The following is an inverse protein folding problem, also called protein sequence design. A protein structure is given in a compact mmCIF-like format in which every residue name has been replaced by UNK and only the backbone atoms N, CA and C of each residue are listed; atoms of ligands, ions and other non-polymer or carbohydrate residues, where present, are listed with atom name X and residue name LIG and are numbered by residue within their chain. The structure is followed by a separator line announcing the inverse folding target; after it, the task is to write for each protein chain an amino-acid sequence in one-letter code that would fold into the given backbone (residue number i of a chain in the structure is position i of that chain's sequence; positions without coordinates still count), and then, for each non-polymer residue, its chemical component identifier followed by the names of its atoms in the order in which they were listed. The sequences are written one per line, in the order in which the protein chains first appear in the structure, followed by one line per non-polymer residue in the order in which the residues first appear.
data_IF_921763779180
#
_entry.id   IF_921763779180
#
_cell.length_a   1.000
_cell.length_b   1.000
_cell.length_c   1.000
_cell.angle_alpha   90.00
_cell.angle_beta   90.00
_cell.angle_gamma   90.00
#
_symmetry.space_group_name_H-M   'P 1'
#
loop_
_entity.id
_entity.type
_entity.pdbx_description
1 polymer ?
#
# COMPACT_ATOMS: atom_id res chain seq x y z
N UNK A 1 -3.82 6.47 -25.49
CA UNK A 1 -4.08 5.32 -24.36
C UNK A 1 -4.88 4.17 -24.09
N UNK A 2 -4.70 3.08 -24.52
CA UNK A 2 -6.00 2.00 -24.09
C UNK A 2 -6.34 2.32 -23.20
N UNK A 3 -7.61 2.80 -23.01
CA UNK A 3 -8.44 2.20 -21.64
C UNK A 3 -8.17 0.94 -21.21
N UNK A 4 -7.76 0.74 -20.10
CA UNK A 4 -7.75 -0.63 -19.11
C UNK A 4 -9.30 -1.01 -19.45
N UNK A 5 -9.86 -2.54 -19.81
CA UNK A 5 -10.87 -3.41 -19.65
C UNK A 5 -11.09 -3.59 -18.46
N UNK A 6 -12.72 -3.37 -18.06
CA UNK A 6 -13.47 -3.79 -16.90
C UNK A 6 -12.47 -4.90 -16.24
N UNK A 7 -12.20 -5.85 -17.40
CA UNK A 7 -11.96 -7.83 -16.91
C UNK A 7 -10.45 -7.77 -16.69
N UNK A 8 -9.58 -6.83 -17.07
CA UNK A 8 -8.19 -6.50 -16.67
C UNK A 8 -7.92 -5.85 -15.60
N UNK A 9 -8.66 -5.16 -15.12
CA UNK A 9 -8.45 -4.41 -13.70
C UNK A 9 -9.17 -5.43 -12.65
N UNK A 10 -10.30 -6.13 -13.12
CA UNK A 10 -10.78 -7.28 -12.22
C UNK A 10 -9.50 -8.09 -11.71
N UNK A 11 -8.76 -8.63 -12.99
CA UNK A 11 -7.31 -9.33 -12.87
C UNK A 11 -6.36 -8.63 -12.04
N UNK A 12 -6.25 -7.77 -12.20
CA UNK A 12 -4.84 -6.94 -11.43
C UNK A 12 -5.35 -6.67 -10.09
N UNK A 13 -6.70 -6.49 -9.87
CA UNK A 13 -7.45 -6.14 -8.14
C UNK A 13 -6.83 -7.49 -7.53
N UNK A 14 -7.39 -8.84 -8.29
CA UNK A 14 -7.20 -10.07 -7.86
C UNK A 14 -5.65 -10.06 -7.73
N UNK A 15 -4.79 -10.36 -8.27
CA UNK A 15 -3.47 -9.87 -8.43
C UNK A 15 -3.04 -9.41 -7.32
N UNK A 16 -3.04 -8.63 -6.49
CA UNK A 16 -2.79 -7.18 -5.35
C UNK A 16 -3.23 -7.57 -4.71
N UNK A 17 -4.89 -8.17 -4.47
CA UNK A 17 -5.17 -8.77 -2.86
C UNK A 17 -5.12 -9.93 -2.36
N UNK A 18 -4.47 -10.90 -3.77
CA UNK A 18 -3.83 -12.39 -3.31
C UNK A 18 -2.64 -12.43 -2.74
N UNK A 19 -1.79 -11.77 -3.45
CA UNK A 19 -0.53 -11.37 -2.87
C UNK A 19 -0.01 -10.80 -1.73
N UNK A 20 -1.21 -9.35 -1.35
CA UNK A 20 -1.05 -9.23 0.09
C UNK A 20 -1.65 -9.75 1.06
N UNK A 21 -2.51 -10.13 0.84
CA UNK A 21 -3.25 -11.79 1.76
C UNK A 21 -2.39 -12.87 2.23
N UNK A 22 -2.09 -13.35 0.70
CA UNK A 22 -0.56 -14.64 1.13
C UNK A 22 0.04 -14.08 2.51
N UNK A 23 0.34 -12.68 1.96
CA UNK A 23 1.77 -12.55 2.78
C UNK A 23 1.44 -12.00 4.40
N UNK A 24 -0.28 -11.31 4.73
CA UNK A 24 -0.41 -11.52 5.99
C UNK A 24 -1.04 -12.46 6.77
N UNK A 25 -1.47 -13.76 5.94
CA UNK A 25 -1.44 -15.04 6.22
C UNK A 25 -0.44 -15.92 7.12
N UNK A 26 0.51 -15.51 5.86
CA UNK A 26 1.67 -16.37 6.56
C UNK A 26 2.79 -15.68 8.00
N UNK A 27 2.06 -14.36 7.56
CA UNK A 27 2.36 -14.04 9.48
C UNK A 27 2.06 -13.97 10.15
N UNK A 28 0.52 -14.15 10.20
CA UNK A 28 -0.51 -15.09 10.98
C UNK A 28 0.01 -16.53 11.74
N UNK A 29 0.43 -17.04 10.67
CA UNK A 29 1.04 -18.58 10.96
C UNK A 29 2.48 -18.85 11.36
N UNK A 30 3.06 -17.91 10.90
CA UNK A 30 4.48 -18.04 11.98
C UNK A 30 4.16 -17.55 12.99
N UNK A 31 3.36 -16.97 13.88
CA UNK A 31 3.22 -16.40 15.44
C UNK A 31 2.60 -17.75 16.05
N UNK A 32 2.49 -19.25 15.13
CA UNK A 32 2.28 -19.71 16.06
C UNK A 32 3.19 -21.25 16.55
N UNK A 33 3.32 -21.66 17.47
CA UNK A 33 4.04 -22.10 18.01
C UNK A 33 4.71 -23.58 17.01
N UNK A 34 3.98 -24.23 16.36
CA UNK A 34 4.37 -25.32 15.27
C UNK A 34 4.83 -24.74 14.59
N UNK A 35 5.24 -23.07 14.00
CA UNK A 35 5.72 -22.74 12.94
C UNK A 35 7.08 -22.45 13.14
N UNK A 36 6.84 -22.08 14.55
CA UNK A 36 8.14 -21.16 15.20
C UNK A 36 8.94 -22.80 15.36
N UNK A 37 8.67 -23.94 15.90
CA UNK A 37 9.75 -25.15 16.09
C UNK A 37 10.40 -25.75 14.54
N UNK A 38 9.20 -25.30 13.66
CA UNK A 38 9.60 -25.90 12.17
C UNK A 38 10.75 -25.25 11.72
N UNK A 39 10.51 -23.48 11.60
CA UNK A 39 11.57 -23.05 11.45
C UNK A 39 12.98 -22.46 11.73
N UNK A 40 12.54 -22.82 13.12
CA UNK A 40 14.38 -22.78 14.20
C UNK A 40 15.09 -23.15 13.92
N UNK A 41 15.20 -24.10 12.93
CA UNK A 41 16.88 -24.74 12.69
C UNK A 41 16.95 -23.96 11.04
N UNK A 42 16.32 -22.94 10.70
CA UNK A 42 16.25 -22.15 9.65
C UNK A 42 16.26 -20.66 9.60
N UNK A 43 17.13 -19.86 9.60
CA UNK A 43 17.70 -18.97 10.49
C UNK A 43 16.72 -17.76 9.49
N UNK A 44 14.94 -17.98 8.91
CA UNK A 44 14.06 -17.43 8.40
C UNK A 44 13.58 -16.84 9.22
N UNK A 45 13.57 -15.53 9.60
CA UNK A 45 12.67 -14.27 9.89
C UNK A 45 11.26 -14.90 9.96
N UNK A 46 11.15 -15.06 11.02
CA UNK A 46 9.69 -14.88 11.03
C UNK A 46 8.69 -13.52 10.65
N UNK A 47 7.30 -13.94 10.35
CA UNK A 47 6.93 -13.40 9.65
C UNK A 47 6.05 -13.10 7.89
N UNK A 48 5.64 -12.24 7.35
CA UNK A 48 5.65 -12.59 5.73
C UNK A 48 6.55 -11.43 5.21
N UNK A 49 6.51 -11.11 4.34
CA UNK A 49 7.44 -10.30 3.24
C UNK A 49 6.99 -8.35 3.17
N UNK A 50 6.86 -8.38 4.94
CA UNK A 50 6.31 -6.58 5.10
C UNK A 50 6.71 -5.94 4.40
N UNK A 51 8.18 -5.63 3.74
CA UNK A 51 9.03 -4.85 2.96
C UNK A 51 8.53 -4.98 1.72
N UNK A 52 8.47 -6.12 1.26
CA UNK A 52 7.53 -6.04 -0.24
C UNK A 52 6.27 -5.86 -0.17
N UNK A 53 5.98 -5.93 0.85
CA UNK A 53 4.11 -5.82 0.93
C UNK A 53 3.88 -4.54 0.98
N UNK A 54 4.83 -3.68 1.89
CA UNK A 54 4.30 -1.98 1.86
C UNK A 54 4.86 -1.65 0.29
N UNK A 55 5.91 -2.24 -0.11
CA UNK A 55 6.37 -1.89 -1.41
C UNK A 55 5.37 -1.81 -2.86
N UNK A 56 4.63 -3.19 -2.51
CA UNK A 56 3.68 -3.13 -3.33
C UNK A 56 2.45 -2.72 -3.09
N UNK A 57 1.90 -2.80 -2.06
CA UNK A 57 0.73 -1.24 -1.91
C UNK A 57 0.93 0.30 -2.64
N UNK A 58 2.20 0.51 -1.65
CA UNK A 58 2.70 1.61 -2.39
C UNK A 58 2.61 2.07 -3.90
N UNK A 59 3.13 1.20 -4.61
CA UNK A 59 2.86 0.95 -6.23
C UNK A 59 1.52 0.77 -6.43
N UNK A 60 0.94 0.01 -6.22
CA UNK A 60 -0.27 -0.50 -6.40
C UNK A 60 -1.21 1.19 -6.07
N UNK A 61 -1.01 1.67 -5.02
CA UNK A 61 -1.98 3.08 -5.05
C UNK A 61 -1.07 4.36 -5.87
N UNK A 62 -0.37 4.04 -6.82
CA UNK A 62 0.00 4.61 -7.66
C UNK A 62 -0.71 4.66 -8.96
N UNK A 63 -0.54 3.07 -9.12
CA UNK A 63 -1.49 2.31 -9.94
C UNK A 63 -3.05 2.93 -10.02
N UNK A 64 -3.48 2.55 -8.72
CA UNK A 64 -5.06 3.18 -8.91
C UNK A 64 -5.25 4.61 -8.89
N UNK A 65 -4.21 5.70 -8.84
CA UNK A 65 -4.33 6.94 -9.32
C UNK A 65 -3.98 6.90 -10.56
N UNK A 66 -3.34 6.49 -11.67
CA UNK A 66 -2.78 6.85 -13.04
C UNK A 66 -4.45 6.71 -13.52
N UNK A 67 -5.49 5.26 -13.21
CA UNK A 67 -6.35 4.60 -13.70
C UNK A 67 -7.35 6.08 -13.48
N UNK A 68 -7.71 6.24 -12.40
CA UNK A 68 -8.67 7.36 -11.88
C UNK A 68 -8.38 8.77 -12.53
N UNK A 69 -7.21 8.97 -12.27
CA UNK A 69 -7.13 10.93 -12.05
C UNK A 69 -6.01 11.03 -13.50
N UNK A 70 -5.33 9.82 -14.12
CA UNK A 70 -4.60 9.88 -15.14
C UNK A 70 -3.85 11.27 -15.56
N UNK A 71 -3.12 12.09 -14.35
CA UNK A 71 -2.27 13.43 -14.30
C UNK A 71 -1.57 13.09 -15.33
N UNK A 72 -0.77 14.25 -15.91
CA UNK A 72 0.23 14.25 -17.29
C UNK A 72 0.73 15.53 -16.75
N UNK A 73 2.17 15.44 -17.25
CA UNK A 73 3.35 16.92 -17.35
C UNK A 73 2.90 17.07 -18.53
N UNK A 74 2.63 18.58 -18.51
CA UNK A 74 3.26 19.07 -19.82
C UNK A 74 3.64 18.99 -21.00
N UNK A 75 4.90 17.84 -20.92
CA UNK A 75 5.43 16.61 -21.36
C UNK A 75 4.52 15.57 -22.25
N UNK A 76 3.55 15.43 -21.38
CA UNK A 76 2.45 14.34 -22.23
C UNK A 76 3.16 12.90 -21.03
N UNK A 77 4.44 13.01 -20.22
CA UNK A 77 5.09 12.13 -19.68
C UNK A 77 3.93 11.90 -18.42
N UNK A 78 3.67 10.92 -17.61
CA UNK A 78 2.89 10.61 -16.41
C UNK A 78 3.32 11.33 -15.06
N UNK A 79 2.52 12.32 -14.36
CA UNK A 79 3.03 12.65 -13.60
C UNK A 79 2.96 11.75 -11.97
N UNK A 80 3.34 10.66 -11.55
CA UNK A 80 2.69 9.75 -10.86
C UNK A 80 3.50 9.78 -9.29
N UNK A 81 3.72 11.08 -9.08
CA UNK A 81 3.49 11.84 -7.63
C UNK A 81 1.71 12.44 -7.42
N UNK A 82 2.20 13.07 -8.00
CA UNK A 82 -0.10 13.55 -7.59
C UNK A 82 -0.64 12.79 -8.64
N UNK A 83 -0.73 11.78 -9.54
CA UNK A 83 -1.61 10.47 -9.53
C UNK A 83 -1.97 9.69 -8.06
N UNK A 84 -0.03 9.57 -7.26
CA UNK A 84 -0.26 8.77 -6.12
C UNK A 84 -0.89 9.66 -5.05
N UNK A 85 -0.25 10.51 -4.92
CA UNK A 85 -0.83 11.51 -3.40
C UNK A 85 -2.44 11.84 -4.07
N UNK A 86 -3.17 11.88 -5.09
CA UNK A 86 -4.70 11.86 -4.99
C UNK A 86 -5.26 10.62 -4.81
N UNK A 87 -4.81 9.57 -5.09
CA UNK A 87 -5.29 8.85 -4.86
C UNK A 87 -4.89 8.05 -3.45
N UNK A 88 -4.03 8.18 -2.86
CA UNK A 88 -3.68 8.68 -1.37
C UNK A 88 -5.17 9.09 -0.35
N UNK A 89 -5.12 10.32 -0.61
CA UNK A 89 -5.96 10.53 0.04
C UNK A 89 -7.67 10.03 -0.06
N UNK A 90 -7.85 9.13 -1.48
CA UNK A 90 -9.03 8.42 -1.57
C UNK A 90 -9.30 7.12 -0.89
N UNK A 91 -7.80 6.98 -0.02
CA UNK A 91 -7.68 5.83 1.29
C UNK A 91 -8.70 6.12 2.22
N UNK A 92 -8.88 7.38 2.51
CA UNK A 92 -9.74 7.43 3.66
C UNK A 92 -9.23 9.44 4.35
N UNK A 93 -9.70 9.87 5.16
CA UNK A 93 -9.94 11.53 5.32
C UNK A 93 -8.81 10.89 6.91
N UNK A 94 -8.53 10.59 7.19
CA UNK A 94 -7.10 10.18 8.04
C UNK A 94 -5.48 10.10 7.61
N UNK A 95 -5.54 9.46 5.87
CA UNK A 95 -4.55 9.82 5.18
C UNK A 95 -4.42 11.13 4.33
N UNK A 96 -5.83 11.74 3.70
CA UNK A 96 -5.70 13.33 3.24
C UNK A 96 -5.20 13.81 4.39
N UNK A 97 -5.33 13.65 5.78
CA UNK A 97 -5.16 15.00 7.27
C UNK A 97 -4.09 14.70 7.16
N UNK A 98 -3.12 13.53 7.37
CA UNK A 98 -1.66 13.17 7.08
C UNK A 98 -0.65 13.47 5.69
N UNK A 99 -1.21 13.71 4.72
CA UNK A 99 -0.48 14.21 3.77
C UNK A 99 -0.77 15.68 3.68
N UNK A 100 -1.94 16.57 4.21
CA UNK A 100 -1.86 17.78 4.77
C UNK A 100 -1.27 18.33 5.68
N UNK A 101 -0.79 17.48 6.78
CA UNK A 101 0.29 17.99 7.76
C UNK A 101 1.71 18.47 7.16
N UNK A 102 1.46 18.41 5.82
CA UNK A 102 2.92 18.63 5.18
C UNK A 102 3.84 17.69 5.18
N UNK A 103 3.49 16.38 5.29
CA UNK A 103 4.12 15.05 4.74
C UNK A 103 4.09 15.43 3.62
N UNK A 104 5.48 14.58 2.65
CA UNK A 104 5.56 14.27 1.48
C UNK A 104 5.88 12.66 1.88
N UNK A 105 4.50 12.02 1.45
CA UNK A 105 4.19 10.68 1.73
C UNK A 105 4.93 9.90 0.34
N UNK A 106 4.33 10.60 -0.57
CA UNK A 106 5.72 10.23 -2.16
C UNK A 106 7.07 9.55 -1.79
N UNK A 107 7.67 11.25 -1.64
CA UNK A 107 8.99 11.02 -1.03
C UNK A 107 9.81 10.39 -0.11
N UNK A 108 8.90 10.06 0.95
CA UNK A 108 9.63 9.19 2.34
C UNK A 108 8.97 7.75 1.89
N UNK A 109 8.03 6.92 1.80
CA UNK A 109 7.30 6.11 1.75
C UNK A 109 8.07 5.53 -0.08
N UNK A 110 7.51 5.89 -1.02
CA UNK A 110 7.10 5.94 -2.02
C UNK A 110 8.36 6.04 -2.95
N UNK A 111 9.24 6.63 -2.90
CA UNK A 111 10.64 6.83 -3.59
C UNK A 111 11.43 6.51 -2.33
N UNK A 112 11.53 6.47 -1.12
CA UNK A 112 12.53 6.13 0.17
C UNK A 112 12.48 4.29 -0.15
N UNK A 113 11.37 3.75 0.14
CA UNK A 113 11.32 2.22 -0.35
C UNK A 113 11.85 1.59 -1.45
N UNK A 114 11.54 2.26 -2.38
CA UNK A 114 12.16 1.81 -3.44
C UNK A 114 14.07 1.66 -3.79
N UNK A 115 13.89 3.33 -3.40
CA UNK A 115 15.47 3.38 -4.08
C UNK A 115 16.69 3.52 -2.97
N UNK A 116 16.54 3.39 -1.53
CA UNK A 116 17.27 3.24 -0.65
C UNK A 116 17.39 1.83 -0.22
N UNK A 117 16.07 1.04 -0.12
CA UNK A 117 15.93 -0.12 0.60
C UNK A 117 15.80 -0.14 2.01
N UNK A 118 15.24 0.91 2.39
CA UNK A 118 15.12 1.77 3.93
C UNK A 118 13.83 3.06 3.38
N UNK A 119 13.22 3.69 3.89
CA UNK A 119 12.80 4.29 4.12
C UNK A 119 13.55 5.57 4.55
N UNK A 120 13.73 6.96 3.28
CA UNK A 120 14.19 7.96 3.74
C UNK A 120 13.89 8.43 5.48
N UNK A 121 13.13 7.62 5.56
CA UNK A 121 13.47 8.46 7.82
C UNK A 121 13.62 7.11 8.01
N UNK A 122 13.84 6.92 9.41
CA UNK A 122 13.58 5.92 10.72
C UNK A 122 12.50 5.11 10.59
N UNK A 123 11.99 4.31 9.96
CA UNK A 123 10.61 3.51 9.73
C UNK A 123 10.05 1.86 10.38
N UNK A 124 9.38 2.02 10.75
CA UNK A 124 8.75 0.63 11.38
C UNK A 124 7.58 0.35 10.65
N UNK A 125 7.98 -0.98 9.81
CA UNK A 125 7.03 -1.55 9.16
C UNK A 125 6.23 -2.80 9.52
N UNK A 126 4.97 -2.91 10.25
CA UNK A 126 4.62 -3.96 10.70
C UNK A 126 3.43 -4.49 9.83
N UNK A 127 3.45 -5.99 9.68
CA UNK A 127 2.87 -6.68 8.65
C UNK A 127 1.29 -6.46 9.60
N UNK A 128 1.43 -6.84 10.89
CA UNK A 128 -0.09 -7.51 11.05
C UNK A 128 -0.63 -6.14 11.36
N UNK A 129 -1.87 -5.62 11.95
CA UNK A 129 -2.75 -4.28 12.47
C UNK A 129 -2.20 -4.33 14.02
N UNK A 130 -2.54 -2.83 14.00
CA UNK A 130 -2.12 -2.53 15.23
C UNK A 130 -3.05 -1.51 15.89
N UNK A 131 -3.57 -1.85 17.24
CA UNK A 131 -4.64 -1.21 17.48
C UNK A 131 -4.68 -0.02 17.72
N UNK A 132 -3.56 0.51 18.06
CA UNK A 132 -2.85 1.94 18.48
C UNK A 132 -2.79 2.94 17.04
N UNK A 133 -3.18 2.01 15.86
CA UNK A 133 -2.51 2.80 14.62
C UNK A 133 -3.54 2.59 13.83
N UNK A 134 -4.81 3.84 13.99
CA UNK A 134 -6.02 3.99 13.32
C UNK A 134 -5.95 3.80 11.90
N UNK A 135 -4.88 4.32 10.93
CA UNK A 135 -3.89 4.06 9.57
C UNK A 135 -3.27 3.72 9.26
N UNK A 136 -3.02 3.04 8.01
CA UNK A 136 -1.83 2.21 7.92
C UNK A 136 -0.51 3.13 7.71
N UNK A 137 -0.55 4.18 7.47
CA UNK A 137 0.82 4.96 7.57
C UNK A 137 0.38 6.01 8.74
N UNK A 138 1.81 6.68 9.14
CA UNK A 138 1.79 7.40 9.81
C UNK A 138 3.19 7.74 10.53
N UNK A 139 3.33 8.65 11.64
CA UNK A 139 4.31 9.31 12.40
C UNK A 139 3.79 9.21 14.05
N UNK A 140 4.99 8.33 14.48
CA UNK A 140 5.16 8.34 16.02
C UNK A 140 5.36 9.84 16.68
N UNK A 141 5.01 9.97 17.79
CA UNK A 141 5.72 10.81 18.84
C UNK A 141 6.69 11.48 18.83
N UNK A 142 7.90 10.50 18.59
CA UNK A 142 9.00 10.39 18.72
C UNK A 142 9.74 10.66 17.15
N UNK A 143 8.53 11.24 16.37
CA UNK A 143 9.20 11.56 14.95
C UNK A 143 9.50 10.17 14.12
N UNK A 144 9.24 9.17 14.36
CA UNK A 144 9.73 7.80 13.58
C UNK A 144 8.45 7.75 12.92
N UNK A 145 8.61 7.20 11.46
CA UNK A 145 7.49 6.91 10.61
C UNK A 145 7.12 5.18 11.48
N UNK A 146 5.91 4.79 10.48
CA UNK A 146 5.49 4.05 10.79
C UNK A 146 4.70 3.06 9.26
N UNK A 147 4.85 1.99 9.21
CA UNK A 147 3.46 1.30 7.96
C UNK A 147 3.39 -0.11 8.53
N UNK A 148 2.12 0.06 8.95
CA UNK A 148 1.12 -1.14 9.11
C UNK A 148 0.58 -1.93 7.54
N UNK A 149 0.99 -2.87 7.53
CA UNK A 149 0.60 -3.39 6.13
C UNK A 149 -0.68 -3.79 5.71
N UNK A 150 -1.28 -4.69 6.70
CA UNK A 150 -2.31 -5.08 7.07
C UNK A 150 -3.62 -3.95 6.90
N UNK A 151 -3.39 -2.83 7.66
CA UNK A 151 -4.08 -1.87 7.59
C UNK A 151 -4.23 -0.94 6.71
N UNK A 152 -2.89 -1.02 5.78
CA UNK A 152 -3.50 -0.52 4.34
C UNK A 152 -4.06 -0.80 3.69
N UNK A 153 -3.68 -2.16 3.42
CA UNK A 153 -3.91 -3.35 2.10
C UNK A 153 -5.62 -3.27 2.16
N UNK A 154 -6.20 -3.10 3.45
CA UNK A 154 -8.06 -2.97 4.03
C UNK A 154 -8.28 -1.75 3.35
N UNK A 155 -7.69 -0.56 3.61
CA UNK A 155 -7.96 1.03 3.13
C UNK A 155 -7.78 0.87 1.40
N UNK A 156 -6.60 0.76 1.15
CA UNK A 156 -6.27 0.30 -0.11
C UNK A 156 -7.83 -0.60 -1.57
N UNK A 157 -7.91 -1.41 -0.63
CA UNK A 157 -8.66 -2.33 -0.98
C UNK A 157 -10.19 -1.80 -1.33
N UNK A 158 -10.51 -1.03 -0.42
CA UNK A 158 -11.90 -0.35 -0.44
C UNK A 158 -11.69 1.07 -1.44
N UNK A 159 -10.55 1.24 -1.54
CA UNK A 159 -10.41 2.47 -2.34
C UNK A 159 -10.66 1.98 -3.85
N UNK A 160 -9.37 0.77 -4.27
CA UNK A 160 -10.01 -0.18 -5.32
C UNK A 160 -11.56 -0.52 -5.87
N UNK A 161 -12.23 -1.06 -4.57
CA UNK A 161 -13.34 -1.55 -4.53
C UNK A 161 -14.33 -0.28 -5.32
N UNK A 162 -14.02 1.12 -4.72
CA UNK A 162 -14.59 2.45 -5.31
C UNK A 162 -14.34 2.67 -6.78
N UNK A 163 -12.77 3.01 -6.77
CA UNK A 163 -12.13 3.08 -8.22
C UNK A 163 -13.04 1.73 -9.17
N UNK A 164 -13.38 0.85 -8.92
CA UNK A 164 -14.13 -0.50 -9.92
C UNK A 164 -15.39 0.17 -10.24
N UNK A 165 -16.17 0.45 -8.76
CA UNK A 165 -17.66 1.28 -9.03
C UNK A 165 -17.48 2.56 -10.25
N UNK A 166 -16.61 3.60 -9.35
CA UNK A 166 -16.67 5.02 -10.06
C UNK A 166 -15.90 4.61 -12.02
N UNK A 167 -15.16 3.84 -11.99
CA UNK A 167 -14.52 3.74 -13.37
C UNK A 167 -14.97 2.79 -14.56
N UNK A 168 -16.24 2.11 -14.16
CA UNK A 168 -16.15 0.42 -14.73
C UNK A 168 -17.74 -0.15 -14.36
N UNK A 169 -18.60 0.84 -13.74
CA UNK A 169 -20.07 0.69 -13.57
C UNK A 169 -20.76 1.62 -14.12
N UNK A 170 -20.72 1.79 -15.17
CA UNK A 170 -21.79 2.34 -16.06
C UNK A 170 -22.49 1.10 -16.71
N UNK A 171 -23.69 0.86 -16.39
CA UNK A 171 -24.50 -0.59 -16.74
C UNK A 171 -24.56 -1.78 -16.15
N UNK A 172 -25.21 -1.81 -14.69
CA UNK A 172 -26.12 -3.16 -14.66
C UNK A 172 -27.22 -2.33 -14.26
#
# INVERSE_FOLDING_TARGET
MSTMQHTDFAKAKRFICMDIDREIRLAYASQRNEFKAAVQPFVIPLGGANYLAALGLLSYTEFGGKLKYNERKKNGSDFASKNFNRFFDDLGAGYKQFRASGTDVYDIFRCGLVHEYYAKANCDIYMCKKKDKPIGIGVEPCGKYYFVVETYFEDLKRALDQLEKDCFNEIM
#
